data_IF_483633512594
#
_entry.id   IF_483633512594
#
_cell.length_a   1.000
_cell.length_b   1.000
_cell.length_c   1.000
_cell.angle_alpha   90.00
_cell.angle_beta   90.00
_cell.angle_gamma   90.00
#
_symmetry.space_group_name_H-M   'P 1'
#
loop_
_entity.id
_entity.type
_entity.pdbx_description
1 polymer ?
#
# COMPACT_ATOMS: atom_id res chain seq x y z
N UNK A 1 -21.82 -30.91 -35.89
CA UNK A 1 -21.39 -29.30 -36.66
C UNK A 1 -21.70 -28.14 -35.66
N UNK A 2 -23.08 -28.16 -35.28
CA UNK A 2 -23.87 -27.35 -34.34
C UNK A 2 -22.88 -26.97 -32.89
N UNK A 3 -22.77 -28.20 -32.17
CA UNK A 3 -22.07 -28.02 -30.99
C UNK A 3 -20.60 -26.93 -31.53
N UNK A 4 -19.89 -27.13 -32.78
CA UNK A 4 -18.82 -26.31 -32.26
C UNK A 4 -18.84 -25.12 -32.79
N UNK A 5 -20.16 -24.69 -33.53
CA UNK A 5 -20.75 -23.54 -34.03
C UNK A 5 -21.67 -22.76 -32.69
N UNK A 6 -21.71 -23.27 -31.62
CA UNK A 6 -22.65 -23.33 -30.32
C UNK A 6 -21.06 -22.70 -29.47
N UNK A 7 -20.25 -23.29 -29.60
CA UNK A 7 -19.15 -23.17 -28.85
C UNK A 7 -18.73 -21.64 -29.01
N UNK A 8 -18.35 -21.77 -30.56
CA UNK A 8 -17.51 -20.61 -30.78
C UNK A 8 -18.50 -19.35 -30.91
N UNK A 9 -20.04 -19.46 -30.99
CA UNK A 9 -20.93 -18.35 -30.25
C UNK A 9 -20.68 -18.00 -28.95
N UNK A 10 -20.79 -19.01 -28.21
CA UNK A 10 -20.40 -18.69 -26.61
C UNK A 10 -19.14 -18.01 -26.34
N UNK A 11 -18.12 -18.50 -27.32
CA UNK A 11 -16.95 -17.90 -26.64
C UNK A 11 -16.66 -16.17 -27.09
N UNK A 12 -17.28 -16.17 -28.78
CA UNK A 12 -17.61 -14.50 -28.61
C UNK A 12 -19.20 -13.91 -28.29
N UNK A 13 -19.80 -14.51 -27.66
CA UNK A 13 -20.60 -13.83 -26.48
C UNK A 13 -20.18 -13.32 -25.26
N UNK A 14 -18.73 -14.43 -24.51
CA UNK A 14 -18.04 -13.85 -23.67
C UNK A 14 -17.18 -12.91 -24.03
N UNK A 15 -16.54 -13.02 -24.75
CA UNK A 15 -15.42 -11.66 -25.38
C UNK A 15 -16.41 -10.49 -25.88
N UNK A 16 -17.75 -10.59 -25.93
CA UNK A 16 -18.38 -9.01 -26.12
C UNK A 16 -18.74 -8.37 -24.72
N UNK A 17 -18.60 -9.28 -23.55
CA UNK A 17 -19.35 -8.61 -22.39
C UNK A 17 -17.94 -8.09 -21.79
N UNK A 18 -18.22 -6.52 -21.92
CA UNK A 18 -16.92 -5.63 -21.59
C UNK A 18 -16.06 -5.78 -20.25
N UNK A 19 -16.67 -6.65 -19.36
CA UNK A 19 -16.07 -6.29 -18.32
C UNK A 19 -15.06 -7.71 -18.13
N UNK A 20 -15.36 -8.65 -18.75
CA UNK A 20 -14.66 -9.90 -18.92
C UNK A 20 -13.03 -10.06 -20.55
N UNK A 21 -13.98 -9.03 -21.07
CA UNK A 21 -13.02 -9.04 -22.33
C UNK A 21 -11.25 -8.00 -22.14
N UNK A 22 -11.82 -6.81 -21.06
CA UNK A 22 -10.54 -5.69 -20.55
C UNK A 22 -9.47 -7.00 -19.77
N UNK A 23 -10.27 -7.64 -19.00
CA UNK A 23 -8.66 -8.62 -18.40
C UNK A 23 -8.28 -9.38 -19.47
N UNK A 24 -9.38 -9.87 -20.18
CA UNK A 24 -8.59 -10.86 -21.37
C UNK A 24 -7.46 -10.60 -21.98
N UNK A 25 -8.01 -9.42 -22.93
CA UNK A 25 -7.26 -8.45 -23.47
C UNK A 25 -6.13 -8.00 -23.25
N UNK A 26 -5.94 -7.84 -21.87
CA UNK A 26 -4.88 -7.59 -21.07
C UNK A 26 -3.45 -9.00 -20.33
N UNK A 27 -4.62 -9.83 -20.64
CA UNK A 27 -3.70 -11.05 -19.91
C UNK A 27 -3.20 -11.13 -21.56
N UNK A 28 -3.98 -11.33 -22.92
CA UNK A 28 -3.30 -11.59 -24.04
C UNK A 28 -1.87 -10.77 -24.78
N UNK A 29 -2.15 -9.36 -24.05
CA UNK A 29 -1.37 -8.31 -24.75
C UNK A 29 -0.32 -8.19 -23.61
N UNK A 30 -0.16 -9.14 -22.98
CA UNK A 30 0.86 -8.72 -21.62
C UNK A 30 0.63 -7.11 -21.25
N UNK A 31 -0.34 -6.49 -21.16
CA UNK A 31 -0.74 -5.26 -20.42
C UNK A 31 -0.65 -4.16 -21.52
N UNK A 32 -0.14 -4.79 -22.82
CA UNK A 32 0.46 -3.32 -23.59
C UNK A 32 -0.78 -2.62 -24.39
N UNK A 33 -2.24 -3.71 -24.18
CA UNK A 33 -3.41 -2.77 -25.03
C UNK A 33 -3.71 -2.09 -23.28
N UNK A 34 -3.97 -2.26 -21.72
CA UNK A 34 -4.23 -1.93 -21.29
C UNK A 34 -3.57 -0.53 -20.77
N UNK A 35 -2.01 -0.95 -20.67
CA UNK A 35 -1.39 0.20 -20.45
C UNK A 35 -1.57 1.57 -21.50
N UNK A 36 -2.67 1.53 -22.24
CA UNK A 36 -2.92 2.50 -23.17
C UNK A 36 -4.35 2.83 -22.52
N UNK A 37 -4.42 2.41 -21.71
CA UNK A 37 -6.54 2.66 -21.77
C UNK A 37 -6.80 4.00 -21.38
N UNK A 38 -7.83 4.36 -21.39
CA UNK A 38 -8.41 6.07 -21.30
C UNK A 38 -8.33 5.77 -19.34
N UNK A 39 -8.01 6.55 -18.70
CA UNK A 39 -7.16 6.70 -17.47
C UNK A 39 -5.91 6.20 -16.97
N UNK A 40 -5.36 5.65 -17.82
CA UNK A 40 -4.06 5.04 -17.44
C UNK A 40 -2.88 5.80 -18.00
N UNK A 41 -1.96 6.48 -16.78
CA UNK A 41 -0.73 6.89 -17.56
C UNK A 41 0.15 6.38 -17.61
N UNK A 42 1.20 6.11 -18.91
CA UNK A 42 2.63 5.95 -18.90
C UNK A 42 3.41 6.99 -18.61
N UNK A 43 3.87 6.62 -17.44
CA UNK A 43 5.01 7.70 -17.02
C UNK A 43 5.97 7.59 -18.08
N UNK A 44 6.62 9.13 -18.30
CA UNK A 44 7.84 8.73 -18.94
C UNK A 44 8.85 8.54 -18.39
N UNK A 45 10.66 8.87 -18.97
CA UNK A 45 11.54 8.51 -18.12
C UNK A 45 11.98 9.16 -16.77
N UNK A 46 11.49 10.82 -16.85
CA UNK A 46 11.27 11.37 -15.79
C UNK A 46 10.66 11.64 -14.35
N UNK A 47 9.54 10.56 -15.40
CA UNK A 47 7.92 10.61 -13.90
C UNK A 47 8.44 10.21 -13.17
N UNK A 48 8.97 8.85 -13.82
CA UNK A 48 9.32 7.87 -13.55
C UNK A 48 10.21 7.60 -12.29
N UNK A 49 11.09 8.61 -12.36
CA UNK A 49 12.39 9.24 -11.06
C UNK A 49 11.40 9.98 -10.47
N UNK A 50 10.66 10.31 -10.00
CA UNK A 50 9.69 11.24 -9.27
C UNK A 50 8.85 10.26 -9.01
N UNK A 51 8.63 9.24 -9.41
CA UNK A 51 7.80 8.13 -8.57
C UNK A 51 8.85 8.04 -7.54
N UNK A 52 8.81 8.34 -6.33
CA UNK A 52 8.72 8.34 -5.24
C UNK A 52 8.10 7.42 -4.24
N UNK A 53 8.10 6.53 -4.46
CA UNK A 53 6.87 5.05 -4.47
C UNK A 53 7.21 4.31 -2.78
N UNK A 54 6.54 4.57 -1.63
CA UNK A 54 6.18 3.62 -0.92
C UNK A 54 7.17 4.12 0.39
N UNK A 55 6.16 3.59 1.94
CA UNK A 55 7.36 3.72 2.63
C UNK A 55 7.78 2.52 3.14
N UNK A 56 9.32 2.69 3.59
CA UNK A 56 10.29 1.44 4.01
C UNK A 56 10.05 1.75 5.24
N UNK A 57 10.14 0.45 6.63
CA UNK A 57 9.69 0.02 7.41
C UNK A 57 10.98 -0.36 8.05
N UNK A 58 11.74 0.39 8.84
CA UNK A 58 12.90 -0.67 9.58
C UNK A 58 12.72 -0.86 11.29
N UNK A 59 12.97 -2.28 10.76
CA UNK A 59 12.83 -3.42 12.17
C UNK A 59 13.40 -2.29 13.58
N UNK A 60 12.57 -1.81 14.55
CA UNK A 60 13.31 -1.10 15.57
C UNK A 60 12.66 -1.70 17.16
N UNK A 61 13.16 -2.57 17.38
CA UNK A 61 13.23 -3.97 18.43
C UNK A 61 13.24 -3.10 20.09
N UNK A 62 14.13 -1.52 20.01
CA UNK A 62 14.02 -0.65 20.97
C UNK A 62 13.37 -0.14 21.56
N UNK A 63 12.01 0.01 20.51
CA UNK A 63 10.30 0.23 20.91
C UNK A 63 9.31 -0.80 20.97
N UNK A 64 9.68 -1.35 21.15
CA UNK A 64 9.10 -3.23 21.10
C UNK A 64 8.51 -2.93 22.70
N UNK A 65 7.06 -3.55 22.89
CA UNK A 65 6.68 -3.63 24.45
C UNK A 65 6.89 -5.05 24.57
N UNK A 66 7.59 -5.43 25.69
CA UNK A 66 7.99 -7.29 25.83
C UNK A 66 6.84 -7.63 27.00
N UNK A 67 6.62 -6.98 27.80
CA UNK A 67 5.54 -6.58 29.17
C UNK A 67 4.32 -6.90 29.07
N UNK A 68 3.37 -8.15 29.36
CA UNK A 68 1.84 -7.87 29.13
C UNK A 68 1.44 -8.21 27.07
N UNK A 69 0.90 -6.91 26.70
CA UNK A 69 0.56 -7.21 25.52
C UNK A 69 1.77 -7.01 24.33
N UNK A 70 2.48 -8.30 23.99
CA UNK A 70 3.29 -7.74 22.60
C UNK A 70 3.20 -6.66 21.43
N UNK A 71 4.24 -5.76 21.53
CA UNK A 71 3.97 -5.28 20.42
C UNK A 71 5.59 -5.01 19.83
N UNK A 72 5.60 -4.89 18.29
CA UNK A 72 6.55 -4.90 17.94
C UNK A 72 6.80 -3.57 16.70
N UNK A 73 7.96 -2.52 16.90
CA UNK A 73 7.91 -1.05 15.93
C UNK A 73 8.34 -1.60 15.10
N UNK A 74 8.87 -0.41 13.81
CA UNK A 74 9.45 -0.21 12.88
C UNK A 74 9.26 1.10 13.03
N UNK A 75 10.43 1.96 12.50
CA UNK A 75 10.86 3.47 12.10
C UNK A 75 10.38 3.75 10.40
N UNK A 76 9.51 3.89 10.40
CA UNK A 76 9.32 4.70 9.43
C UNK A 76 9.84 5.65 7.77
N UNK A 77 10.43 5.31 7.02
CA UNK A 77 11.20 5.93 6.47
C UNK A 77 11.21 6.19 5.21
N UNK A 78 11.52 7.22 4.35
CA UNK A 78 10.92 7.38 2.94
C UNK A 78 11.93 6.59 1.84
N UNK A 79 11.76 6.38 0.53
CA UNK A 79 12.11 6.08 -0.19
C UNK A 79 13.80 6.35 -0.22
N UNK A 80 14.58 7.10 0.15
CA UNK A 80 15.92 7.48 0.24
C UNK A 80 16.40 6.99 1.63
N UNK A 81 15.63 6.50 2.59
CA UNK A 81 15.82 5.61 3.96
C UNK A 81 15.68 7.23 4.97
N UNK A 82 15.78 8.50 4.59
CA UNK A 82 15.36 9.45 5.94
C UNK A 82 13.92 9.05 6.49
N UNK A 83 14.65 9.27 7.62
CA UNK A 83 13.33 9.05 8.76
C UNK A 83 12.46 10.41 8.36
N UNK A 84 10.70 9.82 8.27
CA UNK A 84 9.72 10.60 8.19
C UNK A 84 9.57 11.56 9.45
N UNK A 85 9.37 13.04 9.57
CA UNK A 85 9.49 13.12 10.31
C UNK A 85 8.07 14.04 10.66
N UNK A 86 6.90 13.80 12.00
CA UNK A 86 5.96 14.95 11.95
C UNK A 86 6.32 15.97 12.26
N UNK A 87 7.40 16.82 13.24
CA UNK A 87 7.66 17.43 13.53
C UNK A 87 9.41 17.49 13.98
N UNK A 88 9.76 18.51 14.23
CA UNK A 88 11.14 18.40 14.47
C UNK A 88 11.50 17.73 15.64
N UNK A 89 12.29 17.02 15.12
CA UNK A 89 13.25 15.53 15.87
C UNK A 89 11.95 14.91 16.27
N UNK A 90 10.45 14.46 15.74
CA UNK A 90 9.78 13.62 16.09
C UNK A 90 9.94 12.66 14.63
N UNK A 91 10.21 11.62 15.28
CA UNK A 91 10.49 10.21 14.55
C UNK A 91 9.36 9.50 14.09
N UNK A 92 8.20 8.68 13.74
CA UNK A 92 7.33 8.22 12.88
C UNK A 92 7.36 6.85 13.31
N UNK A 93 6.46 5.86 14.26
CA UNK A 93 6.58 4.44 14.60
C UNK A 93 5.40 3.69 14.25
N UNK A 94 5.56 2.94 13.17
CA UNK A 94 4.46 2.05 12.77
C UNK A 94 4.99 1.08 13.76
N UNK A 95 3.46 0.37 14.35
CA UNK A 95 3.87 -0.74 15.06
C UNK A 95 2.19 -1.62 15.13
N UNK A 96 2.66 -2.94 15.36
CA UNK A 96 1.59 -3.85 15.58
C UNK A 96 1.77 -4.63 16.86
N UNK A 97 0.54 -4.80 17.19
CA UNK A 97 0.15 -5.94 18.56
C UNK A 97 -0.65 -6.41 18.71
N UNK A 98 -0.70 -8.05 19.60
CA UNK A 98 -1.62 -8.99 19.14
C UNK A 98 -2.40 -8.70 20.55
N UNK A 99 -3.38 -8.41 20.23
CA UNK A 99 -4.75 -8.45 20.47
C UNK A 99 -5.89 -9.39 20.50
N UNK A 100 -6.45 -9.82 21.25
CA UNK A 100 -7.47 -11.45 20.86
C UNK A 100 -6.93 -11.85 19.60
N UNK A 101 -5.40 -12.30 19.79
CA UNK A 101 -5.42 -13.16 18.90
C UNK A 101 -5.22 -12.60 17.49
N UNK A 102 -5.50 -11.06 17.19
CA UNK A 102 -5.15 -10.37 15.77
C UNK A 102 -4.35 -9.14 16.23
N UNK A 103 -4.29 -8.98 14.74
CA UNK A 103 -2.89 -7.54 14.52
C UNK A 103 -3.78 -6.29 15.09
N UNK A 104 -3.72 -5.87 15.81
CA UNK A 104 -4.06 -3.92 15.72
C UNK A 104 -2.90 -3.51 15.19
N UNK A 105 -2.57 -2.50 14.49
CA UNK A 105 -1.87 -1.72 13.95
C UNK A 105 -1.75 -0.38 13.87
N UNK A 106 -1.29 0.93 14.47
CA UNK A 106 -1.25 2.06 14.89
C UNK A 106 0.45 2.47 14.94
N UNK A 107 0.04 4.03 14.05
CA UNK A 107 1.24 4.62 14.59
C UNK A 107 1.59 5.73 16.00
N UNK A 108 2.62 5.98 16.19
CA UNK A 108 3.01 6.91 17.54
C UNK A 108 4.22 7.80 16.52
N UNK A 109 4.27 8.94 17.52
CA UNK A 109 5.44 9.46 17.29
C UNK A 109 6.30 9.60 18.37
N UNK A 110 7.78 9.31 18.30
CA UNK A 110 8.88 9.34 19.13
C UNK A 110 9.58 10.83 19.05
N UNK A 111 9.55 11.19 20.39
CA UNK A 111 10.46 12.25 20.84
C UNK A 111 11.02 12.73 21.66
N UNK A 112 12.42 12.19 22.19
CA UNK A 112 13.08 12.34 23.07
C UNK A 112 12.69 11.81 23.98
N UNK A 113 12.47 10.42 24.04
CA UNK A 113 11.88 9.57 25.23
C UNK A 113 10.16 9.44 24.96
N UNK A 114 9.35 10.48 25.11
CA UNK A 114 8.15 10.95 24.72
C UNK A 114 7.90 9.49 23.30
N UNK A 115 6.76 8.91 23.89
CA UNK A 115 5.48 8.41 22.78
C UNK A 115 4.41 9.31 22.67
N UNK A 116 4.16 9.95 21.93
CA UNK A 116 2.60 10.09 21.29
C UNK A 116 1.91 9.08 20.20
N UNK A 117 0.53 9.31 20.17
CA UNK A 117 -0.41 8.63 19.73
C UNK A 117 -0.81 9.60 18.37
N UNK A 118 -0.51 8.67 16.90
CA UNK A 118 -0.94 9.22 15.99
C UNK A 118 -1.76 8.77 15.82
N UNK A 119 -3.30 9.96 15.30
CA UNK A 119 -4.64 9.71 15.07
C UNK A 119 -4.59 9.79 13.15
N UNK A 120 -4.68 9.16 12.33
CA UNK A 120 -5.05 8.81 10.88
C UNK A 120 -6.64 9.90 10.61
N UNK A 121 -6.00 10.94 9.94
CA UNK A 121 -7.14 11.85 9.50
C UNK A 121 -6.96 12.33 8.33
N UNK A 122 -8.51 11.96 7.67
CA UNK A 122 -8.47 12.44 6.16
C UNK A 122 -8.76 14.20 5.93
N UNK A 123 -9.03 14.98 7.20
CA UNK A 123 -8.93 16.16 6.89
C UNK A 123 -7.47 16.99 6.71
N UNK A 124 -6.71 16.42 6.90
CA UNK A 124 -5.33 16.89 6.91
C UNK A 124 -4.22 16.31 6.15
N UNK A 125 -3.56 17.23 4.89
CA UNK A 125 -2.55 16.68 4.49
C UNK A 125 -1.22 15.22 5.12
N UNK A 126 -0.79 15.77 6.35
CA UNK A 126 -0.31 15.09 7.45
C UNK A 126 -1.04 13.62 7.68
N UNK A 127 -2.55 13.87 7.87
CA UNK A 127 -2.96 12.53 8.57
C UNK A 127 -3.65 11.64 7.05
N UNK A 128 -3.53 12.41 6.09
CA UNK A 128 -3.76 11.06 4.99
C UNK A 128 -2.44 10.86 4.50
N UNK A 129 -1.06 11.40 4.63
CA UNK A 129 -0.28 10.60 4.43
C UNK A 129 0.43 9.52 5.76
N UNK A 130 -0.11 9.55 7.22
CA UNK A 130 -0.48 8.54 8.31
C UNK A 130 -1.27 7.39 7.97
N UNK A 131 -2.64 7.70 7.22
CA UNK A 131 -3.13 6.75 6.61
C UNK A 131 -2.94 5.50 5.31
N UNK A 132 -1.91 6.69 4.60
CA UNK A 132 -1.06 5.62 3.26
C UNK A 132 0.21 4.49 4.33
N UNK A 133 0.70 5.07 5.43
CA UNK A 133 1.66 4.69 5.95
C UNK A 133 1.28 3.41 6.58
N UNK A 134 0.27 3.64 7.12
CA UNK A 134 -0.56 2.32 7.93
C UNK A 134 -1.25 0.95 6.98
N UNK A 135 -2.00 1.76 6.12
CA UNK A 135 -2.07 0.83 4.74
C UNK A 135 -0.64 0.07 4.15
N UNK A 136 -0.12 0.75 3.71
CA UNK A 136 1.47 0.07 3.48
C UNK A 136 2.06 -0.81 4.29
N UNK A 137 1.39 -0.53 5.63
CA UNK A 137 2.56 -1.22 6.98
C UNK A 137 1.60 -2.95 7.20
N UNK A 138 0.31 -2.03 7.23
CA UNK A 138 -0.29 -3.44 7.12
C UNK A 138 -0.53 -4.14 6.46
N UNK A 139 -0.14 -3.99 4.95
CA UNK A 139 -0.04 -5.12 3.92
C UNK A 139 1.33 -5.87 4.34
N UNK A 140 2.27 -5.67 4.27
CA UNK A 140 3.43 -5.95 4.78
C UNK A 140 3.96 -6.89 6.12
N UNK A 141 3.09 -6.64 7.32
CA UNK A 141 3.00 -7.26 8.56
C UNK A 141 1.98 -7.59 8.98
#
# INVERSE_FOLDING_TARGET
MLKKLLSVAALGALLSSSAFAEDILAKVSNGAISDNSAGVKVLSLDEMKEVKGGYYFKRAPNFDYGTGIRSYAYIVTDADNSQLQISSNSTVLAKYRYVNNQKEYYLQSYNNGTLGTIFPNYSTSWGQYAMDIMRNFKSKY
#
